data_IF_610075872892
#
_entry.id   IF_610075872892
#
_cell.length_a   1.000
_cell.length_b   1.000
_cell.length_c   1.000
_cell.angle_alpha   90.00
_cell.angle_beta   90.00
_cell.angle_gamma   90.00
#
_symmetry.space_group_name_H-M   'P 1'
#
loop_
_entity.id
_entity.type
_entity.pdbx_description
1 polymer ?
#
# COMPACT_ATOMS: atom_id res chain seq x y z
N UNK A 1 -5.82 -19.87 -4.39
CA UNK A 1 -5.06 -19.06 -5.24
C UNK A 1 -4.15 -18.26 -4.74
N UNK A 2 -3.20 -18.53 -5.84
CA UNK A 2 -2.12 -17.17 -5.31
C UNK A 2 -2.09 -16.30 -6.05
N UNK A 3 -1.67 -15.34 -5.62
CA UNK A 3 -2.05 -13.26 -6.34
C UNK A 3 -0.65 -13.45 -6.71
N UNK A 4 -0.79 -13.01 -8.28
CA UNK A 4 0.38 -12.39 -8.66
C UNK A 4 -0.04 -10.74 -8.70
N UNK A 5 1.01 -10.18 -9.31
CA UNK A 5 1.31 -8.63 -9.49
C UNK A 5 -0.23 -7.99 -9.72
N UNK A 6 -0.57 -8.48 -10.76
CA UNK A 6 -1.96 -7.59 -11.55
C UNK A 6 -3.08 -8.08 -10.89
N UNK A 7 -3.60 -9.29 -10.65
CA UNK A 7 -4.69 -9.82 -9.54
C UNK A 7 -4.85 -8.76 -8.18
N UNK A 8 -3.51 -8.59 -7.81
CA UNK A 8 -3.46 -8.20 -6.50
C UNK A 8 -3.57 -6.52 -6.57
N UNK A 9 -2.78 -6.17 -7.57
CA UNK A 9 -3.22 -4.88 -7.50
C UNK A 9 -4.57 -4.26 -7.94
N UNK A 10 -4.80 -4.67 -8.93
CA UNK A 10 -6.74 -4.88 -9.47
C UNK A 10 -7.70 -4.67 -7.96
N UNK A 11 -7.23 -5.99 -7.12
CA UNK A 11 -8.35 -6.43 -5.54
C UNK A 11 -8.01 -4.93 -4.85
N UNK A 12 -6.34 -4.53 -4.96
CA UNK A 12 -6.20 -3.02 -3.70
C UNK A 12 -6.38 -1.93 -5.02
N UNK A 13 -6.82 -1.78 -5.92
CA UNK A 13 -7.23 -0.39 -6.89
C UNK A 13 -8.87 -0.34 -6.68
N UNK A 14 -9.16 -1.63 -6.86
CA UNK A 14 -10.88 -1.53 -6.59
C UNK A 14 -11.32 -1.62 -5.41
N UNK A 15 -10.97 -1.11 -4.07
CA UNK A 15 -11.15 -1.40 -3.16
C UNK A 15 -12.23 -0.25 -2.72
N UNK A 16 -11.88 0.92 -3.65
CA UNK A 16 -12.22 2.56 -2.98
C UNK A 16 -12.62 2.90 -5.01
N UNK A 17 -13.73 3.47 -5.26
CA UNK A 17 -14.19 4.12 -6.53
C UNK A 17 -13.29 5.18 -7.24
N UNK A 18 -12.46 6.36 -6.06
CA UNK A 18 -12.12 7.14 -6.21
C UNK A 18 -10.37 6.64 -6.61
N UNK A 19 -10.02 5.93 -5.85
CA UNK A 19 -8.63 5.30 -6.02
C UNK A 19 -8.66 4.49 -7.71
N UNK A 20 -9.86 3.70 -7.46
CA UNK A 20 -9.64 3.22 -9.06
C UNK A 20 -9.65 4.49 -10.29
N UNK A 21 -10.65 5.23 -10.16
CA UNK A 21 -10.80 6.19 -11.13
C UNK A 21 -9.23 7.20 -11.49
N UNK A 22 -8.62 7.19 -10.22
CA UNK A 22 -7.01 8.07 -10.50
C UNK A 22 -6.64 6.98 -11.05
N UNK A 23 -6.30 5.61 -10.81
CA UNK A 23 -5.58 5.10 -11.12
C UNK A 23 -6.06 4.47 -13.34
N UNK A 24 -7.56 4.14 -13.30
CA UNK A 24 -7.59 4.23 -14.15
C UNK A 24 -7.32 5.86 -15.28
N UNK A 25 -7.48 7.44 -14.61
CA UNK A 25 -6.72 8.45 -15.38
C UNK A 25 -5.28 8.08 -15.82
N UNK A 26 -5.15 8.11 -14.69
CA UNK A 26 -3.23 7.80 -14.65
C UNK A 26 -2.98 6.87 -15.90
N UNK A 27 -3.76 5.58 -16.02
CA UNK A 27 -2.71 4.61 -16.57
C UNK A 27 -3.09 5.12 -18.53
N UNK A 28 -4.40 5.91 -18.56
CA UNK A 28 -4.59 6.89 -19.49
C UNK A 28 -3.75 8.00 -20.28
N UNK A 29 -3.18 8.64 -19.08
CA UNK A 29 -2.21 9.62 -19.52
C UNK A 29 -0.87 9.35 -19.39
N UNK A 30 -0.62 8.00 -18.65
CA UNK A 30 0.82 7.70 -19.30
C UNK A 30 1.32 6.52 -20.22
N UNK A 31 0.54 5.85 -20.33
CA UNK A 31 0.16 4.97 -21.16
C UNK A 31 -0.34 4.80 -22.40
N UNK A 32 -1.36 5.87 -22.83
CA UNK A 32 -2.48 5.69 -23.77
C UNK A 32 -3.44 4.17 -23.64
N UNK A 33 -3.73 3.87 -22.45
CA UNK A 33 -4.04 2.69 -22.33
C UNK A 33 -3.57 1.63 -22.32
N UNK A 34 -1.96 1.50 -22.75
CA UNK A 34 -1.47 0.18 -23.37
C UNK A 34 -0.22 -0.15 -21.80
N UNK A 35 -0.85 -1.16 -20.94
CA UNK A 35 -0.04 -1.55 -19.67
C UNK A 35 1.62 -2.37 -20.12
N UNK A 36 1.80 -2.71 -21.55
CA UNK A 36 2.63 -3.56 -21.85
C UNK A 36 4.13 -2.92 -21.11
N UNK A 37 4.53 -1.59 -21.35
CA UNK A 37 6.02 -1.22 -21.15
C UNK A 37 5.90 -0.88 -19.34
N UNK A 38 4.55 -1.06 -18.81
CA UNK A 38 4.54 -0.47 -17.13
C UNK A 38 5.18 -0.17 -16.36
N UNK A 39 5.79 0.58 -15.33
CA UNK A 39 6.72 0.66 -14.71
C UNK A 39 5.78 0.41 -13.09
N UNK A 40 5.90 -1.15 -12.88
CA UNK A 40 4.91 -1.12 -11.84
C UNK A 40 5.51 -0.44 -10.24
N UNK A 41 6.60 -0.38 -10.02
CA UNK A 41 7.33 0.37 -8.72
C UNK A 41 6.57 2.14 -8.69
N UNK A 42 6.90 2.53 -10.11
CA UNK A 42 6.29 4.01 -10.14
C UNK A 42 5.01 4.19 -10.11
N UNK A 43 3.75 2.29 -10.77
CA UNK A 43 2.68 3.35 -11.05
C UNK A 43 2.30 3.14 -9.60
N UNK A 44 2.32 2.25 -8.73
CA UNK A 44 2.25 2.00 -6.92
C UNK A 44 1.83 3.40 -6.60
N UNK A 45 2.81 4.35 -6.91
CA UNK A 45 2.37 5.70 -6.07
C UNK A 45 1.49 6.33 -6.15
N UNK A 46 0.34 6.06 -7.09
CA UNK A 46 -1.15 6.67 -7.34
C UNK A 46 -1.81 5.79 -5.65
N UNK A 47 -1.41 4.84 -5.58
CA UNK A 47 -1.69 3.81 -4.38
C UNK A 47 -1.41 4.60 -2.91
N UNK A 48 -0.06 4.73 -2.90
CA UNK A 48 0.44 5.57 -1.52
C UNK A 48 0.24 6.94 -1.50
N UNK A 49 0.04 7.97 -2.51
CA UNK A 49 -0.69 9.45 -2.70
C UNK A 49 -2.10 8.84 -1.81
N UNK A 50 -2.67 8.24 -2.81
CA UNK A 50 -4.08 8.43 -1.97
C UNK A 50 -4.24 7.64 -0.60
N UNK A 51 -3.66 6.87 0.06
CA UNK A 51 -3.79 6.46 1.41
C UNK A 51 -3.01 7.83 2.31
N UNK A 52 -2.00 8.12 1.83
CA UNK A 52 -1.69 9.54 2.58
C UNK A 52 -2.35 10.74 2.42
N UNK A 53 -2.75 10.95 1.05
CA UNK A 53 -4.20 12.09 1.43
C UNK A 53 -5.27 11.72 2.07
N UNK A 54 -5.67 10.65 1.96
CA UNK A 54 -7.13 10.10 2.65
C UNK A 54 -6.55 10.41 4.10
N UNK A 55 -5.55 9.40 4.79
CA UNK A 55 -5.23 9.52 5.92
C UNK A 55 -4.90 11.01 6.92
N UNK A 56 -4.64 11.82 5.80
CA UNK A 56 -4.35 13.68 6.24
C UNK A 56 -5.36 14.12 6.40
N UNK A 57 -6.33 13.50 5.24
CA UNK A 57 -7.86 14.47 5.65
C UNK A 57 -8.86 13.88 6.69
N UNK A 58 -8.02 12.21 6.92
CA UNK A 58 -9.49 11.76 7.82
C UNK A 58 -10.51 11.01 7.25
N UNK A 59 -10.53 10.93 5.83
CA UNK A 59 -11.56 10.28 5.09
C UNK A 59 -10.84 8.28 5.20
N UNK A 60 -11.00 8.22 6.18
CA UNK A 60 -10.58 6.57 5.63
C UNK A 60 -10.97 5.59 6.32
N UNK A 61 -12.56 5.99 5.53
CA UNK A 61 -13.75 5.23 5.58
C UNK A 61 -13.10 3.92 4.73
N UNK A 62 -12.85 3.87 3.45
CA UNK A 62 -12.28 2.94 2.39
C UNK A 62 -11.17 1.97 2.90
N UNK A 63 -10.42 2.51 4.17
CA UNK A 63 -9.10 1.77 4.87
C UNK A 63 -9.54 0.60 5.30
N UNK A 64 -10.53 0.23 5.99
CA UNK A 64 -10.64 -1.12 6.17
C UNK A 64 -10.97 -2.47 5.10
N UNK A 65 -10.95 -2.09 4.04
CA UNK A 65 -11.41 -2.60 2.78
C UNK A 65 -10.15 -2.65 2.04
N UNK A 66 -9.63 -1.48 2.31
CA UNK A 66 -7.89 -1.83 1.03
C UNK A 66 -6.97 -2.36 2.08
N UNK A 67 -6.94 -2.04 3.63
CA UNK A 67 -5.98 -3.21 4.24
C UNK A 67 -6.48 -4.79 4.47
N UNK A 68 -7.87 -5.08 4.30
CA UNK A 68 -8.43 -6.24 4.27
C UNK A 68 -7.92 -7.19 3.24
N UNK A 69 -7.62 -6.26 1.70
CA UNK A 69 -7.68 -6.89 0.95
C UNK A 69 -6.14 -7.15 0.68
N UNK A 70 -5.03 -6.29 1.32
CA UNK A 70 -3.77 -6.35 1.17
C UNK A 70 -3.49 -7.47 2.44
N UNK A 71 -4.01 -7.69 3.50
CA UNK A 71 -3.60 -9.08 4.43
C UNK A 71 -4.42 -10.22 3.64
N UNK A 72 -5.21 -10.10 2.73
CA UNK A 72 -5.52 -11.51 1.77
C UNK A 72 -4.47 -12.05 0.80
N UNK A 73 -4.16 -10.95 0.29
CA UNK A 73 -2.86 -11.09 -0.70
C UNK A 73 -1.83 -11.47 -0.01
N UNK A 74 -1.47 -11.07 1.45
CA UNK A 74 0.05 -11.01 1.61
C UNK A 74 -0.47 -12.51 2.30
N UNK A 75 -1.70 -13.24 2.64
CA UNK A 75 -1.15 -14.61 2.75
C UNK A 75 -1.45 -16.08 2.15
N UNK A 76 -1.20 -15.25 0.99
CA UNK A 76 -1.44 -16.13 -0.11
C UNK A 76 -0.59 -15.28 -1.70
N UNK A 77 0.34 -15.16 -1.77
CA UNK A 77 1.26 -14.56 -2.81
C UNK A 77 2.08 -15.05 -3.36
N UNK A 78 2.66 -14.73 -4.29
CA UNK A 78 3.97 -15.31 -5.08
C UNK A 78 5.03 -14.17 -4.50
N UNK A 79 6.72 -14.41 -4.26
CA UNK A 79 7.67 -13.47 -3.37
C UNK A 79 7.35 -12.47 -4.18
N UNK A 80 7.48 -12.25 -5.70
CA UNK A 80 7.32 -10.98 -6.51
C UNK A 80 6.39 -9.92 -5.91
N UNK A 81 4.81 -10.35 -5.38
CA UNK A 81 3.94 -9.80 -5.45
C UNK A 81 4.26 -9.44 -4.06
N UNK A 82 4.55 -10.13 -3.08
CA UNK A 82 4.92 -10.11 -1.76
C UNK A 82 6.34 -8.40 -0.99
N UNK A 83 6.71 -9.02 -2.01
CA UNK A 83 8.12 -7.63 -2.43
C UNK A 83 7.54 -6.49 -2.67
N UNK A 84 6.63 -6.48 -3.46
CA UNK A 84 6.00 -5.08 -4.02
C UNK A 84 4.66 -4.63 -2.98
N UNK A 85 4.09 -5.58 -2.46
CA UNK A 85 3.73 -4.84 -1.03
C UNK A 85 4.76 -4.31 -0.04
N UNK A 86 5.63 -4.98 0.07
CA UNK A 86 6.09 -4.58 1.07
C UNK A 86 7.41 -3.42 1.25
N UNK A 87 7.95 -3.38 0.22
CA UNK A 87 8.90 -2.29 -0.40
C UNK A 87 8.63 -1.37 -0.86
N UNK A 88 7.53 -1.87 -1.71
CA UNK A 88 6.95 -0.82 -2.97
C UNK A 88 5.60 -0.09 -2.23
N UNK A 89 4.90 -0.28 -1.89
CA UNK A 89 3.84 0.28 -0.86
C UNK A 89 4.06 0.01 0.65
N UNK A 90 4.04 -0.61 1.82
CA UNK A 90 4.50 0.21 3.08
C UNK A 90 5.95 0.79 3.19
N UNK A 91 6.91 0.53 2.38
CA UNK A 91 7.93 1.98 2.38
C UNK A 91 7.33 3.04 1.58
N UNK A 92 7.02 3.02 0.74
CA UNK A 92 6.02 3.95 -0.19
C UNK A 92 5.45 4.57 1.15
N UNK A 93 4.24 4.27 1.94
CA UNK A 93 3.82 4.75 3.14
C UNK A 93 4.48 5.52 4.35
N UNK A 94 5.46 4.80 4.33
CA UNK A 94 6.13 5.35 5.14
C UNK A 94 7.08 6.41 5.35
N UNK A 95 7.55 6.49 3.77
CA UNK A 95 8.55 7.01 3.27
C UNK A 95 7.75 8.85 3.05
N UNK A 96 6.40 8.40 2.55
CA UNK A 96 5.74 9.43 2.03
C UNK A 96 4.94 10.00 3.71
N UNK A 97 4.68 9.41 4.84
CA UNK A 97 4.16 10.11 5.97
C UNK A 97 5.13 10.57 6.50
N UNK A 98 6.22 10.94 6.35
CA UNK A 98 7.30 11.95 6.88
C UNK A 98 7.07 12.28 8.19
N UNK A 99 7.27 13.38 8.60
CA UNK A 99 6.78 14.03 10.26
C UNK A 99 5.75 14.31 10.58
N UNK A 100 5.03 14.10 9.84
CA UNK A 100 3.85 14.93 9.98
C UNK A 100 2.44 13.63 10.19
N UNK A 101 3.29 12.35 10.06
CA UNK A 101 2.24 11.34 10.43
C UNK A 101 2.56 10.05 10.94
N UNK A 102 2.43 9.83 12.26
CA UNK A 102 2.78 8.70 13.32
C UNK A 102 2.48 7.60 12.52
N UNK A 103 3.44 6.93 11.71
CA UNK A 103 3.78 5.92 10.70
C UNK A 103 3.54 4.66 11.87
N UNK A 104 4.07 5.04 13.07
CA UNK A 104 4.63 4.05 14.10
C UNK A 104 3.09 2.83 14.48
N UNK A 105 2.56 3.87 14.72
CA UNK A 105 1.61 3.66 15.14
C UNK A 105 -0.43 3.90 14.92
N UNK A 106 0.27 5.42 13.86
CA UNK A 106 -1.65 5.69 12.73
C UNK A 106 -2.07 4.59 12.09
N UNK A 107 -1.18 3.71 11.95
CA UNK A 107 -1.83 2.68 10.78
C UNK A 107 -2.67 1.38 11.71
N UNK A 108 -2.36 1.00 12.92
CA UNK A 108 -2.14 0.02 13.66
C UNK A 108 -4.08 -0.86 13.54
N UNK A 109 -4.75 0.73 13.19
CA UNK A 109 -6.64 0.00 13.75
C UNK A 109 -6.81 -0.82 12.28
N UNK A 110 -6.25 -0.83 11.28
CA UNK A 110 -5.86 -1.37 9.86
C UNK A 110 -5.50 -2.27 9.78
N UNK A 111 -4.25 -2.29 10.42
CA UNK A 111 -3.17 -3.40 9.56
C UNK A 111 -3.71 -5.06 10.70
N UNK A 112 -3.86 -5.74 9.95
CA UNK A 112 -3.66 -7.22 10.58
C UNK A 112 -2.52 -7.60 10.18
N UNK A 113 -2.87 -9.18 11.00
CA UNK A 113 -1.77 -10.16 11.15
C UNK A 113 -0.41 -10.26 10.08
N UNK A 114 -0.74 -10.45 9.02
CA UNK A 114 0.56 -10.25 8.03
C UNK A 114 0.58 -8.79 7.27
N UNK A 115 0.00 -8.00 6.90
CA UNK A 115 0.00 -6.75 6.85
C UNK A 115 0.85 -6.22 7.86
N UNK A 116 0.43 -6.16 9.11
CA UNK A 116 1.01 -5.49 10.68
C UNK A 116 3.03 -6.10 10.58
N UNK A 117 2.83 -7.65 10.38
CA UNK A 117 4.31 -8.06 10.38
C UNK A 117 4.68 -7.50 9.30
N UNK A 118 4.68 -7.57 7.89
CA UNK A 118 5.30 -6.88 7.07
C UNK A 118 5.85 -5.13 7.15
N UNK A 119 4.77 -4.24 7.83
CA UNK A 119 4.77 -3.41 8.23
C UNK A 119 6.07 -2.58 8.84
N UNK A 120 5.87 -3.54 10.13
CA UNK A 120 7.08 -3.43 11.52
C UNK A 120 8.11 -4.13 10.69
N UNK A 121 8.67 -5.04 9.80
CA UNK A 121 9.75 -5.46 9.03
C UNK A 121 10.33 -4.28 8.46
N UNK A 122 9.46 -3.28 7.79
CA UNK A 122 10.08 -2.26 6.97
C UNK A 122 10.71 -1.19 7.85
N UNK A 123 9.78 -0.64 9.02
CA UNK A 123 10.28 0.34 9.95
C UNK A 123 11.26 -0.56 10.79
N UNK A 124 11.80 -1.48 10.93
CA UNK A 124 12.80 -2.45 11.49
C UNK A 124 13.75 -2.29 11.14
N UNK A 125 13.92 -2.13 9.94
CA UNK A 125 14.72 -2.21 8.65
C UNK A 125 15.54 -1.15 8.79
N UNK A 126 14.85 -0.18 8.31
CA UNK A 126 15.11 1.37 8.19
C UNK A 126 15.54 1.73 9.42
N UNK A 127 14.86 1.48 10.77
CA UNK A 127 14.90 2.46 12.11
C UNK A 127 15.72 1.68 13.19
N UNK A 128 15.78 0.31 12.78
CA UNK A 128 15.89 -0.67 14.22
C UNK A 128 14.32 -0.90 14.73
N UNK A 129 14.67 -1.29 16.09
CA UNK A 129 13.69 -1.60 17.20
C UNK A 129 13.14 -1.35 17.88
N UNK A 130 14.00 0.03 18.61
CA UNK A 130 13.66 0.97 19.17
C UNK A 130 12.27 2.04 19.16
N UNK A 131 11.68 2.09 18.44
CA UNK A 131 10.43 2.68 18.06
C UNK A 131 9.48 1.93 18.53
N UNK A 132 9.49 0.55 19.29
CA UNK A 132 8.23 -0.04 20.14
C UNK A 132 8.13 0.39 20.67
N UNK A 133 9.27 1.36 21.90
CA UNK A 133 9.25 1.45 23.34
C UNK A 133 8.66 2.58 23.44
N UNK A 134 8.57 3.45 22.27
CA UNK A 134 7.92 4.98 22.06
C UNK A 134 5.96 4.47 22.43
N UNK A 135 5.46 3.52 23.28
CA UNK A 135 4.26 3.47 23.77
C UNK A 135 3.52 4.94 24.82
#
# INVERSE_FOLDING_TARGET
MIYTIDPALALIISSDPELKARWEQYIENEYNGDVSERLIYSDIRIIIEFIIEKFKANQTESFHIIFTNIENILKSCDKQTMDLITVGIFEGIQNSAGQEIDYYFGFNKWLYTRSGEQWRAVIDFWEGTDWRKKK
#
